data_IF_279557211983
#
_entry.id   IF_279557211983
#
_cell.length_a   1.000
_cell.length_b   1.000
_cell.length_c   1.000
_cell.angle_alpha   90.00
_cell.angle_beta   90.00
_cell.angle_gamma   90.00
#
_symmetry.space_group_name_H-M   'P 1'
#
loop_
_entity.id
_entity.type
_entity.pdbx_description
1 polymer ?
#
# COMPACT_ATOMS: atom_id res chain seq x y z
N UNK A 1 2.31 29.02 -14.66
CA UNK A 1 0.98 27.81 -15.01
C UNK A 1 2.22 26.35 -15.45
N UNK A 2 2.82 25.59 -15.12
CA UNK A 2 2.43 24.70 -13.94
C UNK A 2 3.29 23.73 -14.14
N UNK A 3 4.60 23.68 -13.43
CA UNK A 3 5.96 23.14 -12.76
C UNK A 3 5.34 21.63 -12.35
N UNK A 4 4.35 22.22 -11.43
CA UNK A 4 4.01 20.18 -10.43
C UNK A 4 2.75 19.68 -11.28
N UNK A 5 2.26 20.60 -12.27
CA UNK A 5 1.25 19.45 -13.21
C UNK A 5 2.76 18.70 -14.41
N UNK A 6 3.67 19.37 -14.66
CA UNK A 6 4.43 19.03 -15.47
C UNK A 6 4.90 17.94 -15.08
N UNK A 7 5.47 17.79 -14.02
CA UNK A 7 6.24 16.81 -12.92
C UNK A 7 5.46 16.11 -13.08
N UNK A 8 3.78 16.23 -12.58
CA UNK A 8 2.90 15.02 -12.23
C UNK A 8 3.02 14.13 -13.70
N UNK A 9 2.69 14.40 -14.58
CA UNK A 9 2.69 14.12 -16.01
C UNK A 9 4.14 13.09 -16.38
N UNK A 10 5.54 13.51 -15.83
CA UNK A 10 6.43 12.28 -15.96
C UNK A 10 5.83 11.15 -14.98
N UNK A 11 5.20 11.62 -14.00
CA UNK A 11 5.69 10.28 -12.96
C UNK A 11 4.38 9.41 -13.71
N UNK A 12 3.16 9.42 -14.18
CA UNK A 12 2.18 8.88 -14.91
C UNK A 12 2.72 7.72 -15.68
N UNK A 13 3.69 7.11 -16.21
CA UNK A 13 4.19 5.42 -16.64
C UNK A 13 3.96 4.87 -15.19
N UNK A 14 4.38 5.16 -14.62
CA UNK A 14 5.11 4.50 -13.15
C UNK A 14 3.56 4.05 -12.71
N UNK A 15 2.60 5.45 -12.17
CA UNK A 15 1.50 5.06 -11.46
C UNK A 15 0.74 3.92 -12.42
N UNK A 16 0.79 4.06 -13.92
CA UNK A 16 -0.07 3.61 -14.03
C UNK A 16 0.72 1.73 -14.35
N UNK A 17 1.98 1.76 -14.05
CA UNK A 17 2.71 0.55 -13.58
C UNK A 17 2.58 0.03 -12.46
N UNK A 18 2.36 0.40 -11.46
CA UNK A 18 1.76 0.15 -10.10
C UNK A 18 0.64 -0.43 -9.52
N UNK A 19 -0.62 0.40 -10.56
CA UNK A 19 -1.52 0.17 -10.51
C UNK A 19 -2.00 -1.24 -10.97
N UNK A 20 -1.48 -1.47 -12.47
CA UNK A 20 -1.40 -2.60 -13.32
C UNK A 20 -0.91 -4.02 -12.43
N UNK A 21 0.23 -3.75 -11.43
CA UNK A 21 0.78 -4.57 -10.77
C UNK A 21 -0.12 -4.96 -9.42
N UNK A 22 -0.48 -3.70 -8.95
CA UNK A 22 -1.63 -4.16 -7.86
C UNK A 22 -2.67 -5.01 -8.05
N UNK A 23 -3.18 -4.44 -9.34
CA UNK A 23 -4.31 -5.21 -9.92
C UNK A 23 -4.19 -6.86 -10.21
N UNK A 24 -2.94 -6.98 -10.76
CA UNK A 24 -2.67 -8.43 -11.63
C UNK A 24 -2.51 -9.71 -9.99
N UNK A 25 -1.60 -8.55 -9.20
CA UNK A 25 -1.48 -9.35 -7.77
C UNK A 25 -2.16 -8.92 -6.48
N UNK A 26 -3.99 -9.09 -6.85
CA UNK A 26 -4.75 -8.57 -5.87
C UNK A 26 -4.99 -9.44 -5.03
N UNK A 27 -5.01 -8.78 -3.61
CA UNK A 27 -5.05 -9.68 -2.24
C UNK A 27 -6.88 -8.86 -1.78
N UNK A 28 -6.82 -10.16 -0.86
CA UNK A 28 -8.01 -9.41 0.25
C UNK A 28 -7.49 -9.47 1.65
N UNK A 29 -8.89 -8.73 2.04
CA UNK A 29 -8.90 -7.85 3.67
C UNK A 29 -7.97 -9.00 4.58
N UNK A 30 -7.14 -8.11 5.35
CA UNK A 30 -6.39 -9.00 6.13
C UNK A 30 -5.05 -9.65 5.33
N UNK A 31 -5.20 -10.04 4.49
CA UNK A 31 -4.04 -10.33 3.65
C UNK A 31 -3.20 -9.88 2.61
N UNK A 32 -3.16 -8.47 2.84
CA UNK A 32 -2.25 -7.88 1.62
C UNK A 32 -0.77 -7.64 1.68
N UNK A 33 -0.31 -8.90 2.30
CA UNK A 33 0.96 -8.92 2.52
C UNK A 33 2.37 -8.27 1.67
N UNK A 34 2.04 -8.87 0.38
CA UNK A 34 2.93 -8.18 -0.69
C UNK A 34 2.52 -6.85 -0.99
N UNK A 35 1.15 -6.39 -1.18
CA UNK A 35 0.95 -5.12 -1.52
C UNK A 35 1.61 -3.77 -0.09
N UNK A 36 1.56 -4.50 1.34
CA UNK A 36 2.32 -3.94 2.20
C UNK A 36 3.58 -3.80 2.30
N UNK A 37 4.32 -4.83 1.81
CA UNK A 37 5.48 -5.13 1.64
C UNK A 37 6.24 -4.02 0.31
N UNK A 38 5.55 -4.17 -0.85
CA UNK A 38 6.28 -3.24 -1.71
C UNK A 38 5.84 -1.89 -1.09
N UNK A 39 4.34 -0.72 -0.56
CA UNK A 39 4.65 0.07 -0.43
C UNK A 39 5.36 0.73 0.56
N UNK A 40 5.63 -0.35 1.65
CA UNK A 40 6.78 -0.17 2.54
C UNK A 40 8.28 0.42 1.83
N UNK A 41 8.89 -0.89 1.14
CA UNK A 41 9.79 -0.67 0.18
C UNK A 41 10.02 0.45 -0.42
N UNK A 42 8.75 1.31 -1.36
CA UNK A 42 9.13 2.19 -2.10
C UNK A 42 9.08 3.53 -1.28
N UNK A 43 8.22 3.63 -0.08
CA UNK A 43 8.54 4.70 0.89
C UNK A 43 9.69 5.01 1.21
N UNK A 44 10.31 3.94 1.97
CA UNK A 44 11.58 4.02 2.40
C UNK A 44 12.44 3.63 1.20
N UNK A 45 12.28 3.18 0.14
CA UNK A 45 13.76 4.24 -0.70
C UNK A 45 13.67 5.85 -0.98
N UNK A 46 11.83 6.38 -0.95
CA UNK A 46 12.13 7.35 -0.86
C UNK A 46 12.21 8.34 0.74
N UNK A 47 12.80 7.70 1.95
CA UNK A 47 13.73 8.31 2.69
C UNK A 47 12.38 9.10 3.58
N UNK A 48 11.29 8.17 3.73
CA UNK A 48 10.23 8.07 4.80
C UNK A 48 10.50 7.27 6.07
N UNK A 49 9.94 8.00 7.09
CA UNK A 49 10.03 7.27 8.51
C UNK A 49 8.67 6.51 8.16
N UNK A 50 8.80 4.75 8.59
CA UNK A 50 7.97 3.87 8.53
C UNK A 50 7.21 3.71 10.00
N UNK A 51 5.83 3.51 10.03
CA UNK A 51 5.22 2.47 11.33
C UNK A 51 4.16 1.70 10.40
N UNK A 52 4.93 -0.02 11.20
CA UNK A 52 4.14 -1.03 10.48
C UNK A 52 3.53 -1.75 11.18
N UNK A 53 2.82 -2.58 10.83
CA UNK A 53 2.27 -4.08 11.44
C UNK A 53 1.90 -3.41 12.64
N UNK A 54 1.63 -4.54 13.96
CA UNK A 54 1.23 -4.14 15.11
C UNK A 54 1.30 -2.80 15.76
N UNK A 55 2.34 -1.83 15.30
CA UNK A 55 1.97 -0.32 15.78
C UNK A 55 1.06 0.28 15.35
N UNK A 56 0.86 -0.02 13.74
CA UNK A 56 -0.29 1.16 13.52
C UNK A 56 -1.65 -0.19 12.99
N UNK A 57 -1.81 -1.10 13.52
CA UNK A 57 -2.98 -2.33 13.92
C UNK A 57 -3.38 -2.50 14.54
N UNK A 58 -4.30 -2.15 15.49
CA UNK A 58 -4.47 -2.55 16.96
C UNK A 58 -5.61 -4.13 16.54
N UNK A 59 -5.40 -5.09 17.17
CA UNK A 59 -5.52 -6.46 16.32
C UNK A 59 -6.99 -6.73 16.87
N UNK A 60 -7.17 -6.07 17.69
CA UNK A 60 -8.85 -6.55 18.38
C UNK A 60 -9.55 -5.74 18.00
N UNK A 61 -9.73 -4.45 17.34
CA UNK A 61 -10.40 -3.79 16.79
C UNK A 61 -10.85 -4.10 14.93
N UNK A 62 -9.94 -5.16 14.73
CA UNK A 62 -10.27 -6.17 13.60
C UNK A 62 -11.86 -6.61 12.89
N UNK A 63 -12.23 -6.09 12.03
CA UNK A 63 -13.57 -5.94 11.57
C UNK A 63 -13.30 -7.60 10.71
N UNK A 64 -14.47 -8.35 9.82
CA UNK A 64 -14.74 -9.35 9.36
C UNK A 64 -13.86 -10.31 9.40
N UNK A 65 -13.00 -10.61 10.90
CA UNK A 65 -12.49 -11.96 11.08
C UNK A 65 -13.37 -12.92 11.12
N UNK A 66 -13.32 -13.94 11.32
CA UNK A 66 -14.24 -15.46 12.17
C UNK A 66 -13.74 -14.95 13.39
N UNK A 67 -15.13 -15.38 14.24
CA UNK A 67 -14.97 -15.38 15.72
C UNK A 67 -13.78 -16.92 15.95
N UNK A 68 -13.68 -16.72 17.61
CA UNK A 68 -12.79 -17.88 17.89
C UNK A 68 -13.31 -19.20 17.73
N UNK A 69 -14.78 -19.23 17.87
CA UNK A 69 -15.66 -20.74 17.35
C UNK A 69 -15.68 -20.87 16.35
N UNK A 70 -15.13 -20.39 15.41
CA UNK A 70 -15.38 -20.91 13.51
C UNK A 70 -14.64 -21.01 12.83
#
# INVERSE_FOLDING_TARGET
MNALAQYIQTLAPQLSAWRRDFHHFAESGWVEFRTAAKVAEILDSLGYELAMGRDVVDAESRMGLPDEAT
#
